data_IF_306408957167
#
_entry.id   IF_306408957167
#
_cell.length_a   1.000
_cell.length_b   1.000
_cell.length_c   1.000
_cell.angle_alpha   90.00
_cell.angle_beta   90.00
_cell.angle_gamma   90.00
#
_symmetry.space_group_name_H-M   'P 1'
#
loop_
_entity.id
_entity.type
_entity.pdbx_description
1 polymer ?
#
# COMPACT_ATOMS: atom_id res chain seq x y z
N UNK A 1 66.22 -15.29 -12.14
CA UNK A 1 64.94 -14.93 -12.99
C UNK A 1 64.03 -15.06 -12.96
N UNK A 2 63.16 -14.31 -11.44
CA UNK A 2 62.47 -13.43 -12.01
C UNK A 2 60.73 -14.10 -12.21
N UNK A 3 60.26 -14.47 -10.92
CA UNK A 3 58.95 -13.88 -10.85
C UNK A 3 58.00 -13.85 -11.51
N UNK A 4 56.51 -14.61 -11.05
CA UNK A 4 55.64 -14.24 -11.37
C UNK A 4 54.65 -14.90 -10.39
N UNK A 5 54.36 -14.16 -9.16
CA UNK A 5 53.13 -14.32 -8.61
C UNK A 5 51.86 -14.02 -9.33
N UNK A 6 51.31 -14.67 -9.62
CA UNK A 6 49.60 -14.47 -9.61
C UNK A 6 48.84 -14.41 -8.33
N UNK A 7 48.49 -13.17 -7.35
CA UNK A 7 47.95 -12.83 -6.81
C UNK A 7 46.05 -13.02 -7.01
N UNK A 8 45.54 -13.88 -7.53
CA UNK A 8 44.21 -14.45 -7.46
C UNK A 8 43.92 -13.14 -6.26
N UNK A 9 43.67 -12.26 -6.35
CA UNK A 9 42.79 -11.40 -5.40
C UNK A 9 41.26 -11.43 -5.60
N UNK A 10 40.51 -12.77 -5.46
CA UNK A 10 38.77 -12.93 -5.47
C UNK A 10 38.66 -12.22 -4.56
N UNK A 11 37.99 -11.05 -5.45
CA UNK A 11 36.43 -9.98 -4.55
C UNK A 11 35.52 -10.58 -4.56
N UNK A 12 34.92 -10.97 -3.10
CA UNK A 12 33.84 -11.44 -2.94
C UNK A 12 33.29 -10.08 -2.39
N UNK A 13 32.36 -9.26 -3.23
CA UNK A 13 31.35 -8.63 -3.26
C UNK A 13 30.25 -9.75 -2.99
N UNK A 14 30.02 -10.33 -2.05
CA UNK A 14 28.74 -10.97 -1.79
C UNK A 14 27.74 -9.87 -1.55
N UNK A 15 27.63 -8.84 -2.12
CA UNK A 15 26.35 -7.77 -1.62
C UNK A 15 25.48 -8.23 -0.99
N UNK A 16 25.45 -7.60 -0.03
CA UNK A 16 24.48 -8.00 1.17
C UNK A 16 22.83 -7.43 0.96
N UNK A 17 22.44 -7.85 -0.17
CA UNK A 17 21.11 -7.93 -0.57
C UNK A 17 20.29 -8.69 0.12
N UNK A 18 20.15 -8.15 1.59
CA UNK A 18 19.36 -8.38 2.35
C UNK A 18 18.10 -8.19 1.54
N UNK A 19 17.50 -9.18 0.84
CA UNK A 19 16.28 -9.66 -0.05
C UNK A 19 15.37 -9.80 1.35
N UNK A 20 14.84 -8.48 1.28
CA UNK A 20 13.22 -8.73 1.99
C UNK A 20 12.66 -9.13 1.11
N UNK A 21 11.77 -10.41 2.00
CA UNK A 21 11.16 -11.38 1.07
C UNK A 21 10.33 -10.54 -0.11
N UNK A 22 10.14 -10.37 -1.17
CA UNK A 22 9.02 -10.21 -2.23
C UNK A 22 7.93 -10.27 -1.52
N UNK A 23 6.50 -9.57 -1.33
CA UNK A 23 5.40 -9.62 -0.93
C UNK A 23 4.54 -10.37 -2.10
N UNK A 24 4.07 -11.17 -1.48
CA UNK A 24 3.25 -12.54 -2.16
C UNK A 24 2.29 -11.88 -2.97
N UNK A 25 2.02 -11.94 -4.02
CA UNK A 25 0.95 -10.89 -4.80
C UNK A 25 -0.69 -11.95 -4.49
N UNK A 26 -0.56 -13.45 -4.62
CA UNK A 26 -1.31 -14.32 -4.24
C UNK A 26 -1.65 -14.22 -3.06
N UNK A 27 -1.01 -13.79 -2.11
CA UNK A 27 -1.65 -13.68 -0.44
C UNK A 27 -2.35 -12.50 -0.58
N UNK A 28 -1.81 -11.52 -0.86
CA UNK A 28 -2.30 -10.33 -1.22
C UNK A 28 -3.85 -10.57 -1.68
N UNK A 29 -3.99 -10.74 -2.59
CA UNK A 29 -5.10 -11.37 -3.30
C UNK A 29 -6.21 -11.88 -2.22
N UNK A 30 -5.82 -12.41 -1.74
CA UNK A 30 -6.50 -13.53 -0.95
C UNK A 30 -6.57 -12.44 0.14
N UNK A 31 -6.33 -11.72 1.04
CA UNK A 31 -6.42 -10.48 1.97
C UNK A 31 -7.45 -9.80 1.32
N UNK A 32 -7.25 -9.33 0.66
CA UNK A 32 -8.06 -7.99 -0.34
C UNK A 32 -9.50 -8.68 -0.66
N UNK A 33 -9.65 -10.01 -1.30
CA UNK A 33 -10.81 -10.61 -1.32
C UNK A 33 -11.78 -10.15 0.13
N UNK A 34 -10.80 -11.11 1.46
CA UNK A 34 -11.51 -10.82 2.66
C UNK A 34 -11.71 -9.70 3.27
N UNK A 35 -11.04 -8.30 2.69
CA UNK A 35 -11.29 -6.98 3.08
C UNK A 35 -12.30 -6.40 2.04
N UNK A 36 -12.81 -6.87 1.07
CA UNK A 36 -13.64 -6.16 0.29
C UNK A 36 -15.32 -7.42 0.36
N UNK A 37 -14.93 -8.25 1.19
CA UNK A 37 -16.10 -9.29 1.88
C UNK A 37 -16.60 -8.78 3.04
N UNK A 38 -15.50 -8.20 3.57
CA UNK A 38 -15.99 -7.81 4.80
C UNK A 38 -16.49 -6.06 5.50
N UNK A 39 -16.40 -5.58 3.85
CA UNK A 39 -16.64 -4.03 4.10
C UNK A 39 -17.55 -3.99 2.55
N UNK A 40 -18.31 -5.11 2.51
CA UNK A 40 -19.09 -4.79 1.06
C UNK A 40 -20.21 -4.32 1.38
N UNK A 41 -20.75 -3.95 2.40
CA UNK A 41 -21.48 -2.57 2.91
C UNK A 41 -21.54 -1.25 2.71
N UNK A 42 -20.06 -0.66 2.84
CA UNK A 42 -19.83 0.37 2.88
C UNK A 42 -19.14 1.12 1.46
N UNK A 43 -20.34 1.96 1.14
CA UNK A 43 -20.24 2.81 0.07
C UNK A 43 -19.31 3.89 0.18
N UNK A 44 -18.87 4.20 1.15
CA UNK A 44 -18.07 5.65 0.62
C UNK A 44 -16.44 5.33 -0.16
N UNK A 45 -15.34 6.20 0.50
CA UNK A 45 -14.61 5.93 0.04
C UNK A 45 -14.04 5.27 1.50
N UNK A 46 -12.82 3.89 1.77
CA UNK A 46 -12.37 3.70 2.89
C UNK A 46 -10.81 3.45 2.26
N UNK A 47 -10.25 3.36 3.54
CA UNK A 47 -8.86 2.69 3.71
C UNK A 47 -8.46 1.43 5.22
N UNK A 48 -7.79 0.63 4.76
CA UNK A 48 -7.71 -0.51 5.56
C UNK A 48 -6.21 -0.82 6.06
N UNK A 49 -5.59 -0.65 7.12
CA UNK A 49 -4.18 -1.11 7.70
C UNK A 49 -4.39 -2.30 8.26
N UNK A 50 -3.64 -3.05 8.45
CA UNK A 50 -3.29 -4.54 8.69
C UNK A 50 -2.05 -5.40 9.19
N UNK A 51 -2.13 -5.46 10.27
CA UNK A 51 -0.81 -5.88 10.30
C UNK A 51 -0.57 -7.44 10.39
N UNK A 52 0.06 -8.22 9.33
CA UNK A 52 0.73 -9.31 9.52
C UNK A 52 1.67 -9.83 10.25
N UNK A 53 1.07 -10.37 11.16
CA UNK A 53 2.23 -11.14 12.04
C UNK A 53 2.99 -12.50 11.93
N UNK A 54 2.09 -13.23 11.18
CA UNK A 54 2.51 -14.72 10.56
C UNK A 54 2.37 -14.44 8.73
N UNK A 55 3.59 -15.14 7.81
CA UNK A 55 3.47 -15.09 6.24
C UNK A 55 2.54 -16.27 6.53
N UNK A 56 2.44 -17.06 6.91
CA UNK A 56 1.50 -18.20 6.28
C UNK A 56 -0.51 -18.11 6.38
N UNK A 57 -1.22 -16.48 6.65
CA UNK A 57 -2.32 -16.52 6.81
C UNK A 57 -2.54 -14.92 7.34
N UNK A 58 -2.84 -14.17 6.08
CA UNK A 58 -3.32 -13.16 6.22
C UNK A 58 -5.21 -13.07 6.54
N UNK A 59 -5.38 -13.37 8.02
CA UNK A 59 -6.74 -13.38 8.43
C UNK A 59 -7.33 -12.38 9.03
N UNK A 60 -8.32 -12.01 8.36
CA UNK A 60 -8.92 -10.33 9.30
C UNK A 60 -9.48 -10.99 10.22
N UNK A 61 -9.33 -10.17 11.77
CA UNK A 61 -9.63 -10.68 12.89
C UNK A 61 -11.57 -10.50 13.08
N UNK A 62 -12.01 -9.14 11.98
CA UNK A 62 -13.08 -9.08 12.35
C UNK A 62 -14.47 -9.29 11.14
N UNK A 63 -15.66 -8.72 11.33
CA UNK A 63 -16.38 -9.17 10.78
C UNK A 63 -17.30 -7.44 10.23
N UNK A 64 -17.79 -7.33 9.54
CA UNK A 64 -18.94 -6.21 8.72
C UNK A 64 -19.53 -5.34 9.80
N UNK A 65 -20.28 -6.49 10.51
CA UNK A 65 -21.35 -5.72 11.92
C UNK A 65 -20.32 -5.49 13.01
N UNK A 66 -19.02 -6.36 13.70
CA UNK A 66 -18.35 -6.18 14.67
C UNK A 66 -17.24 -4.47 14.40
N UNK A 67 -17.21 -4.55 13.02
CA UNK A 67 -16.50 -3.17 12.75
C UNK A 67 -17.74 -1.47 12.63
N UNK A 68 -18.86 -1.91 12.03
CA UNK A 68 -19.70 -1.02 12.54
C UNK A 68 -20.46 -0.77 13.74
N UNK A 69 -20.51 -2.25 14.66
CA UNK A 69 -20.96 -1.32 15.98
C UNK A 69 -19.66 -0.95 16.77
N UNK A 70 -18.61 -1.12 16.68
CA UNK A 70 -17.48 -0.49 17.03
C UNK A 70 -16.73 1.18 16.04
N UNK A 71 -17.58 1.60 15.21
CA UNK A 71 -17.23 2.55 14.37
C UNK A 71 -17.57 3.71 15.32
N UNK A 72 -16.06 4.60 15.30
CA UNK A 72 -16.10 5.97 16.17
C UNK A 72 -15.40 7.03 15.27
N UNK A 73 -16.18 8.32 15.00
CA UNK A 73 -15.83 9.05 14.33
C UNK A 73 -15.24 8.73 13.01
N UNK A 74 -15.46 7.69 11.97
CA UNK A 74 -15.01 7.09 11.04
C UNK A 74 -14.09 6.23 10.79
N UNK A 75 -13.60 5.71 11.95
CA UNK A 75 -12.82 4.74 12.11
C UNK A 75 -13.16 3.97 13.40
N UNK A 76 -12.51 2.44 12.87
CA UNK A 76 -12.38 0.99 13.17
C UNK A 76 -11.32 0.97 13.77
N UNK A 77 -10.67 0.40 14.87
CA UNK A 77 -9.27 0.36 15.29
C UNK A 77 -9.39 -1.35 16.41
N UNK A 78 -8.74 -2.14 15.95
CA UNK A 78 -8.25 -2.87 17.00
C UNK A 78 -6.97 -3.37 16.66
N UNK A 79 -6.62 -4.25 17.59
CA UNK A 79 -4.68 -4.79 17.97
C UNK A 79 -4.24 -5.17 16.62
N UNK A 80 -4.41 -5.16 15.33
CA UNK A 80 -4.21 -5.75 13.92
C UNK A 80 -4.80 -4.47 12.53
N UNK A 81 -6.04 -4.67 13.02
CA UNK A 81 -6.45 -3.70 12.02
C UNK A 81 -7.50 -2.41 12.44
N UNK A 82 -7.11 -1.33 11.46
CA UNK A 82 -7.92 -0.31 11.43
C UNK A 82 -8.39 -0.28 10.18
N UNK A 83 -10.08 0.13 10.00
CA UNK A 83 -10.51 0.72 8.69
C UNK A 83 -11.08 2.09 9.44
N UNK A 84 -10.99 2.94 8.63
CA UNK A 84 -11.21 4.57 8.19
C UNK A 84 -12.04 4.67 7.23
N UNK A 85 -13.33 5.27 7.30
CA UNK A 85 -13.93 6.27 6.06
C UNK A 85 -13.86 7.38 6.08
N UNK A 86 -13.87 7.99 4.79
CA UNK A 86 -13.85 9.41 4.77
C UNK A 86 -15.09 10.08 5.28
N UNK A 87 -15.13 10.53 6.37
CA UNK A 87 -16.23 11.61 6.78
C UNK A 87 -16.69 12.80 5.94
N UNK A 88 -17.65 13.66 6.24
CA UNK A 88 -17.55 14.72 5.04
C UNK A 88 -16.58 15.68 6.23
N UNK A 89 -16.00 16.88 5.42
CA UNK A 89 -15.13 17.61 5.85
C UNK A 89 -13.87 17.08 6.60
N UNK A 90 -13.20 15.97 6.59
CA UNK A 90 -12.33 15.13 7.27
C UNK A 90 -11.26 15.04 6.24
N UNK A 91 -10.46 14.55 6.67
CA UNK A 91 -9.21 14.28 6.03
C UNK A 91 -9.53 12.78 5.11
N UNK A 92 -8.73 12.42 3.88
CA UNK A 92 -8.99 11.05 3.39
C UNK A 92 -8.49 9.68 4.12
N UNK A 93 -8.96 9.23 3.51
CA UNK A 93 -9.39 7.81 4.16
C UNK A 93 -7.80 7.09 4.71
N UNK A 94 -6.94 7.44 3.97
CA UNK A 94 -5.72 6.89 3.76
C UNK A 94 -5.21 7.94 5.19
N UNK A 95 -5.11 9.01 5.00
CA UNK A 95 -4.78 9.88 6.34
C UNK A 95 -4.79 9.59 7.56
N UNK A 96 -6.22 9.08 7.93
CA UNK A 96 -6.94 9.27 9.14
C UNK A 96 -6.57 7.62 9.43
N UNK A 97 -6.27 6.52 8.55
CA UNK A 97 -5.74 4.86 8.70
C UNK A 97 -4.26 5.34 9.58
N UNK A 98 -3.35 5.80 8.68
CA UNK A 98 -2.00 5.85 8.78
C UNK A 98 -1.97 6.52 10.26
N UNK A 99 -2.63 7.34 10.73
CA UNK A 99 -2.50 8.51 11.84
C UNK A 99 -3.18 7.45 12.47
N UNK A 100 -4.10 6.66 12.64
CA UNK A 100 -4.01 5.53 13.77
C UNK A 100 -2.98 4.68 13.77
N UNK A 101 -2.49 4.33 12.79
CA UNK A 101 -1.41 3.21 12.87
C UNK A 101 -0.31 3.88 13.75
N UNK A 102 0.18 5.22 13.41
CA UNK A 102 1.43 5.85 13.67
C UNK A 102 1.09 6.00 15.32
N UNK A 103 -0.02 5.86 16.07
CA UNK A 103 -0.10 6.37 16.95
C UNK A 103 -0.62 5.17 17.81
N UNK A 104 -0.65 3.88 16.97
CA UNK A 104 -1.28 2.52 17.20
C UNK A 104 0.21 1.69 18.57
N UNK A 105 -0.36 1.09 19.27
CA UNK A 105 0.17 0.15 20.09
C UNK A 105 0.80 -1.33 19.59
N UNK A 106 -0.14 -1.61 18.07
CA UNK A 106 0.43 -2.51 17.97
C UNK A 106 2.14 -2.97 17.88
N UNK A 107 1.97 -4.38 18.12
CA UNK A 107 3.56 -5.06 18.87
C UNK A 107 4.45 -5.00 17.39
N UNK A 108 3.56 -4.96 16.42
CA UNK A 108 4.20 -5.30 14.77
C UNK A 108 4.14 -6.33 13.88
N UNK A 109 5.09 -6.65 13.12
CA UNK A 109 5.11 -8.13 12.28
C UNK A 109 5.95 -8.42 11.03
N UNK A 110 5.49 -9.20 10.47
CA UNK A 110 6.18 -9.31 8.95
C UNK A 110 5.91 -8.58 8.02
N UNK A 111 4.47 -7.92 8.11
CA UNK A 111 4.13 -7.04 7.19
C UNK A 111 3.09 -6.09 7.90
N UNK A 112 3.27 -4.83 7.53
CA UNK A 112 2.00 -3.64 7.20
C UNK A 112 0.95 -3.71 5.86
N UNK A 113 0.07 -4.20 5.80
CA UNK A 113 -0.73 -3.86 4.42
C UNK A 113 -1.43 -2.61 4.63
N UNK A 114 -1.31 -1.82 3.95
CA UNK A 114 -2.11 -0.34 3.45
C UNK A 114 -3.15 -0.43 2.32
N UNK A 115 -4.23 -0.69 2.48
CA UNK A 115 -5.13 -0.85 1.66
C UNK A 115 -5.74 1.06 1.67
N UNK A 116 -6.33 1.42 0.03
CA UNK A 116 -6.71 1.90 0.15
C UNK A 116 -7.79 1.87 -1.22
N UNK A 117 -8.97 2.67 -1.05
CA UNK A 117 -10.56 1.97 -2.01
C UNK A 117 -9.93 2.62 -3.43
N UNK A 118 -8.86 3.64 -3.34
CA UNK A 118 -8.78 4.29 -4.73
C UNK A 118 -6.94 4.77 -4.65
N UNK A 119 -6.09 5.04 -6.19
CA UNK A 119 -4.95 5.08 -5.76
C UNK A 119 -5.12 6.70 -4.82
N UNK A 120 -4.04 6.92 -4.22
CA UNK A 120 -3.69 7.72 -3.14
C UNK A 120 -4.01 9.17 -4.50
N UNK A 121 -4.30 10.63 -4.16
CA UNK A 121 -4.46 11.54 -5.01
C UNK A 121 -3.01 12.05 -5.12
N UNK A 122 -2.74 12.44 -5.82
CA UNK A 122 -1.54 13.37 -6.65
C UNK A 122 -1.13 14.39 -5.98
N UNK A 123 -2.71 15.04 -5.48
CA UNK A 123 -2.67 16.77 -5.28
C UNK A 123 -2.53 16.59 -3.54
N UNK A 124 -3.06 15.97 -2.71
CA UNK A 124 -2.97 15.45 -1.60
C UNK A 124 -2.18 15.04 -0.83
N UNK A 125 -2.86 13.58 -1.11
CA UNK A 125 -2.26 11.71 0.16
C UNK A 125 -0.67 12.06 -0.08
N UNK A 126 -0.64 11.87 -1.79
CA UNK A 126 1.38 12.25 -2.18
C UNK A 126 1.90 13.06 -2.64
N UNK A 127 1.62 14.51 -1.88
CA UNK A 127 2.14 15.70 -2.64
C UNK A 127 2.58 16.08 -1.06
N UNK A 128 3.99 15.89 -0.90
CA UNK A 128 5.35 16.35 0.37
C UNK A 128 4.41 17.94 0.56
N UNK A 129 4.45 18.74 -0.09
CA UNK A 129 3.94 20.19 0.05
C UNK A 129 2.47 20.25 0.74
N UNK A 130 1.46 19.08 1.08
CA UNK A 130 0.51 19.55 1.81
C UNK A 130 0.86 18.87 3.43
N UNK A 131 -0.18 19.52 4.13
CA UNK A 131 -0.04 18.92 5.43
C UNK A 131 -1.14 17.48 6.07
N UNK A 132 -1.88 17.49 5.18
CA UNK A 132 -2.48 16.09 5.09
C UNK A 132 -1.93 14.88 4.44
N UNK A 133 -0.74 14.94 3.78
CA UNK A 133 0.29 13.85 3.04
C UNK A 133 0.41 12.71 3.48
N UNK A 134 -0.23 11.52 3.17
CA UNK A 134 0.08 10.42 3.45
C UNK A 134 1.94 9.88 3.55
N UNK A 135 2.55 10.37 3.02
CA UNK A 135 4.07 10.47 2.58
C UNK A 135 4.80 10.41 4.14
N UNK A 136 4.89 11.42 4.49
CA UNK A 136 5.05 11.81 5.71
C UNK A 136 4.75 10.37 7.05
N UNK A 137 3.46 10.26 6.87
CA UNK A 137 3.24 9.16 8.01
C UNK A 137 3.60 7.87 7.39
N UNK A 138 3.75 7.63 6.26
CA UNK A 138 4.50 6.24 6.07
C UNK A 138 6.07 6.57 6.63
N UNK A 139 6.81 7.52 6.28
CA UNK A 139 7.60 7.27 6.72
C UNK A 139 8.70 7.42 8.43
N UNK A 140 7.07 8.02 8.88
CA UNK A 140 6.69 8.11 10.57
C UNK A 140 6.93 6.66 10.87
N UNK A 141 6.10 5.83 10.46
CA UNK A 141 6.04 4.72 10.77
C UNK A 141 6.41 3.26 10.41
N UNK A 142 7.68 3.64 8.98
CA UNK A 142 8.77 2.59 8.41
C UNK A 142 9.86 3.04 9.60
N UNK A 143 9.86 4.74 9.76
CA UNK A 143 10.71 4.77 10.86
C UNK A 143 11.01 3.91 12.84
N UNK A 144 10.00 3.44 12.88
CA UNK A 144 9.62 2.49 14.26
C UNK A 144 9.73 1.18 14.41
N UNK A 145 10.11 0.99 12.94
CA UNK A 145 11.53 -0.73 12.79
C UNK A 145 10.03 -1.71 13.07
N UNK A 146 8.88 -1.61 13.59
CA UNK A 146 7.59 -2.65 14.01
C UNK A 146 7.06 -3.62 12.72
N UNK A 147 7.64 -3.10 11.85
CA UNK A 147 7.30 -4.00 10.75
C UNK A 147 8.50 -4.46 9.74
N UNK A 148 8.93 -5.62 9.33
CA UNK A 148 10.27 -5.76 8.70
C UNK A 148 9.74 -5.59 7.05
N UNK A 149 8.03 -5.46 6.65
CA UNK A 149 7.97 -5.13 5.09
C UNK A 149 6.68 -4.12 5.04
N UNK A 150 6.26 -3.95 3.91
CA UNK A 150 5.19 -2.82 3.77
C UNK A 150 4.50 -2.77 2.49
N UNK A 151 3.36 -3.12 2.63
CA UNK A 151 2.71 -3.16 0.77
C UNK A 151 1.59 -1.43 1.01
N UNK A 152 1.22 -1.31 0.03
CA UNK A 152 0.20 -0.08 -0.32
C UNK A 152 -0.17 -0.74 -1.18
N UNK A 153 -1.97 -1.43 -1.48
CA UNK A 153 -2.88 -1.52 -2.20
C UNK A 153 -3.45 -0.82 -2.62
N UNK A 154 -4.15 -0.69 -3.88
CA UNK A 154 -5.83 -0.41 -4.23
C UNK A 154 -6.47 -0.78 -5.41
N UNK A 155 -7.56 -0.42 -5.21
CA UNK A 155 -8.46 -0.92 -6.22
C UNK A 155 -8.59 -0.14 -7.64
N UNK A 156 -8.82 1.11 -7.41
CA UNK A 156 -9.16 1.95 -8.44
C UNK A 156 -8.00 2.98 -8.90
N UNK A 157 -8.09 2.84 -10.14
CA UNK A 157 -7.06 4.38 -10.27
C UNK A 157 -8.14 5.68 -9.73
N UNK A 158 -7.57 6.66 -8.70
CA UNK A 158 -8.53 7.98 -8.18
C UNK A 158 -8.32 9.04 -9.23
N UNK A 159 -9.92 9.10 -9.75
CA UNK A 159 -9.91 10.25 -10.67
C UNK A 159 -10.98 11.54 -10.05
N UNK A 160 -10.47 12.76 -9.81
CA UNK A 160 -11.45 13.69 -8.64
C UNK A 160 -12.64 14.15 -9.86
N UNK A 161 -13.82 13.88 -9.20
CA UNK A 161 -15.12 14.03 -9.70
C UNK A 161 -15.14 15.50 -10.58
N UNK A 162 -15.82 15.02 -11.49
CA UNK A 162 -15.97 16.24 -12.98
C UNK A 162 -14.55 15.88 -13.85
N UNK A 163 -13.59 15.50 -13.56
CA UNK A 163 -12.25 15.68 -14.09
C UNK A 163 -12.24 14.21 -15.25
N UNK A 164 -11.86 14.81 -16.32
CA UNK A 164 -11.56 14.23 -17.84
C UNK A 164 -10.20 13.22 -17.13
N UNK A 165 -9.75 11.75 -17.64
CA UNK A 165 -9.12 11.24 -17.32
C UNK A 165 -7.95 10.99 -18.65
N UNK A 166 -6.82 11.94 -18.75
CA UNK A 166 -6.38 12.47 -19.90
C UNK A 166 -4.69 11.74 -19.52
N UNK A 167 -3.85 11.98 -20.82
CA UNK A 167 -2.88 11.50 -20.53
C UNK A 167 -1.78 12.59 -19.18
N UNK A 168 -2.24 13.99 -19.02
CA UNK A 168 -1.77 14.63 -18.21
C UNK A 168 -2.02 14.63 -16.58
N UNK A 169 -3.64 13.74 -16.38
CA UNK A 169 -3.53 12.95 -15.59
C UNK A 169 -3.24 11.86 -15.10
N UNK A 170 -3.40 11.12 -15.98
CA UNK A 170 -2.16 9.57 -16.50
C UNK A 170 -0.67 10.10 -15.89
N UNK A 171 -0.07 10.51 -15.71
CA UNK A 171 1.38 10.83 -15.90
C UNK A 171 1.16 11.73 -14.44
N UNK A 172 0.41 12.54 -13.63
CA UNK A 172 0.51 13.12 -12.17
C UNK A 172 -0.07 12.01 -11.59
N UNK A 173 -0.60 10.50 -11.86
CA UNK A 173 -1.00 9.33 -11.08
C UNK A 173 0.06 8.89 -10.67
N UNK A 174 0.91 8.86 -12.05
CA UNK A 174 2.52 7.91 -12.12
C UNK A 174 3.37 8.25 -10.85
N UNK A 175 3.38 10.10 -11.14
CA UNK A 175 4.22 10.48 -10.12
C UNK A 175 4.11 10.88 -8.66
N UNK A 176 2.54 10.40 -8.35
CA UNK A 176 2.30 10.12 -7.03
C UNK A 176 2.55 8.61 -6.70
N UNK A 177 2.39 7.86 -7.48
CA UNK A 177 2.71 6.30 -7.43
C UNK A 177 4.27 6.36 -6.97
N UNK A 178 4.74 6.67 -7.97
CA UNK A 178 6.60 6.87 -7.54
C UNK A 178 6.63 7.63 -6.38
N UNK A 179 6.53 8.81 -6.12
CA UNK A 179 6.74 9.22 -5.05
C UNK A 179 5.90 8.56 -3.44
N UNK A 180 5.10 7.66 -3.70
CA UNK A 180 4.23 6.47 -2.33
C UNK A 180 5.61 5.13 -2.43
N UNK A 181 5.38 5.08 -3.69
CA UNK A 181 6.81 3.89 -3.82
C UNK A 181 8.18 4.30 -3.19
N UNK A 182 8.68 5.28 -3.12
CA UNK A 182 10.28 5.97 -2.04
C UNK A 182 9.44 5.94 -0.70
N UNK A 183 8.47 5.78 -0.25
CA UNK A 183 7.95 6.23 0.97
C UNK A 183 7.83 5.12 1.56
N UNK A 184 7.39 4.06 0.85
CA UNK A 184 7.15 2.81 1.38
C UNK A 184 8.49 1.50 1.32
N UNK A 185 9.58 2.09 0.55
CA UNK A 185 10.69 1.21 0.43
C UNK A 185 10.78 0.51 -1.16
N UNK A 186 9.90 0.86 -1.81
CA UNK A 186 10.07 0.75 -3.12
C UNK A 186 8.89 0.93 -3.70
N UNK A 187 8.64 0.90 -5.35
CA UNK A 187 7.99 0.55 -5.71
C UNK A 187 6.65 -0.53 -6.09
N UNK A 188 8.20 -1.83 -5.88
CA UNK A 188 7.76 -3.46 -5.89
C UNK A 188 7.16 -3.36 -4.63
N UNK A 189 6.57 -2.77 -3.63
CA UNK A 189 6.09 -2.84 -2.55
C UNK A 189 4.47 -1.87 -2.51
N UNK A 190 4.02 -1.58 -4.35
CA UNK A 190 2.73 -0.47 -4.64
C UNK A 190 1.70 -1.74 -5.24
N UNK A 191 0.94 -1.96 -5.04
CA UNK A 191 -0.25 -2.94 -5.84
C UNK A 191 -1.19 -2.23 -6.41
N UNK A 192 -1.64 -2.63 -7.55
CA UNK A 192 -3.49 -2.47 -7.85
C UNK A 192 -3.65 -4.06 -7.60
N UNK A 193 -4.84 -4.23 -6.91
CA UNK A 193 -5.89 -5.49 -7.13
C UNK A 193 -6.77 -5.11 -7.31
N UNK A 194 -7.40 -5.96 -8.50
CA UNK A 194 -8.99 -5.07 -9.04
C UNK A 194 -9.33 -6.26 -9.69
N UNK A 195 -10.66 -6.20 -10.01
CA UNK A 195 -11.14 -7.21 -11.13
C UNK A 195 -11.31 -6.31 -12.93
N UNK A 196 -10.26 -7.00 -13.59
CA UNK A 196 -9.92 -6.19 -14.80
C UNK A 196 -11.86 -6.44 -16.01
N UNK A 197 -11.69 -5.64 -16.55
CA UNK A 197 -13.23 -5.41 -17.43
C UNK A 197 -13.63 -6.87 -17.94
N UNK A 198 -12.29 -6.95 -18.97
CA UNK A 198 -12.71 -8.10 -20.10
C UNK A 198 -11.96 -9.37 -19.32
N UNK A 199 -11.75 -9.59 -17.78
CA UNK A 199 -11.50 -10.80 -17.34
C UNK A 199 -12.42 -11.02 -15.96
N UNK A 200 -13.10 -12.26 -15.77
CA UNK A 200 -13.57 -11.92 -14.52
C UNK A 200 -12.81 -12.39 -13.30
N UNK A 201 -11.11 -12.55 -13.51
CA UNK A 201 -10.84 -13.23 -12.33
C UNK A 201 -10.03 -11.73 -11.29
N UNK A 202 -10.14 -11.53 -10.19
CA UNK A 202 -10.17 -10.71 -9.04
C UNK A 202 -8.03 -10.76 -9.52
N UNK A 203 -7.67 -9.86 -9.52
CA UNK A 203 -5.75 -9.86 -9.60
C UNK A 203 -5.38 -8.83 -8.88
N UNK A 204 -4.04 -9.24 -8.13
CA UNK A 204 -3.39 -7.95 -7.57
C UNK A 204 -2.54 -7.65 -8.26
N UNK A 205 -1.71 -7.06 -8.95
CA UNK A 205 -0.18 -6.58 -9.79
C UNK A 205 0.46 -5.78 -9.39
N UNK A 206 2.00 -6.14 -9.19
CA UNK A 206 2.68 -4.93 -8.78
C UNK A 206 2.76 -3.54 -9.85
N UNK A 207 3.08 -2.56 -9.38
CA UNK A 207 2.87 -1.28 -9.88
C UNK A 207 4.25 -1.13 -10.36
N UNK A 208 5.58 -1.68 -10.32
CA UNK A 208 6.45 -2.01 -10.61
C UNK A 208 6.77 -2.88 -11.73
N UNK A 209 7.39 -2.30 -12.69
CA UNK A 209 8.18 -2.76 -14.00
C UNK A 209 9.16 -2.01 -14.84
N UNK A 210 10.49 -2.42 -14.56
CA UNK A 210 11.43 -1.92 -14.81
C UNK A 210 11.87 -0.16 -14.37
N UNK A 211 11.58 -0.33 -12.99
CA UNK A 211 11.81 1.10 -12.30
C UNK A 211 10.63 1.91 -12.15
N UNK A 212 9.90 1.63 -13.40
CA UNK A 212 8.65 2.31 -13.78
C UNK A 212 7.02 2.26 -13.44
N UNK A 213 6.45 3.14 -13.07
CA UNK A 213 5.04 2.81 -13.02
C UNK A 213 4.24 1.98 -14.19
N UNK A 214 3.29 0.68 -13.88
CA UNK A 214 3.31 -0.29 -15.07
C UNK A 214 2.01 0.31 -15.37
N UNK A 215 1.49 0.19 -16.77
CA UNK A 215 0.18 0.99 -17.30
C UNK A 215 -0.77 0.21 -16.46
N UNK A 216 -0.85 -0.60 -15.67
CA UNK A 216 -2.07 -1.38 -15.27
C UNK A 216 -2.37 -0.26 -13.75
N UNK A 217 -1.29 0.26 -13.28
CA UNK A 217 -1.33 1.05 -12.06
C UNK A 217 -1.79 2.54 -12.50
N UNK A 218 -1.93 2.93 -13.70
CA UNK A 218 -2.43 4.36 -13.93
C UNK A 218 -3.29 4.41 -15.17
N UNK A 219 -3.91 3.30 -15.38
CA UNK A 219 -4.80 3.16 -16.26
C UNK A 219 -6.11 2.92 -15.47
N UNK A 220 -7.11 3.82 -15.64
CA UNK A 220 -8.48 4.39 -15.27
C UNK A 220 -9.43 3.22 -16.17
N UNK A 221 -9.35 2.54 -16.81
CA UNK A 221 -10.48 1.72 -17.86
C UNK A 221 -9.42 0.10 -17.48
N UNK A 222 -8.44 -0.25 -16.96
CA UNK A 222 -8.26 -1.43 -16.92
C UNK A 222 -8.52 -2.72 -16.24
#
# INVERSE_FOLDING_TARGET
>A
MANLLCITVTLIFLLYAGCLAEVDQNRLRGLMLQTKNMLSGIRKMYSVAVSVTNEQSYNLPATYQTIMQRFNNGVFQDDKLIVAIKGEGQCHAEWLALGHVENSNWVGGHLLVIFSYASPCFTTCTNNRNSFNIIAKINTIRGTNKWSNYAFVFDRVFVPRGAVYNDAMRRRTGDGLMRLGTSIGGLANVFRCYKPRNNSDFKCVSCSSDGQVTAECIDYNA
#
